data_IF_186728115420
#
_entry.id   IF_186728115420
#
_cell.length_a   1.000
_cell.length_b   1.000
_cell.length_c   1.000
_cell.angle_alpha   90.00
_cell.angle_beta   90.00
_cell.angle_gamma   90.00
#
_symmetry.space_group_name_H-M   'P 1'
#
loop_
_entity.id
_entity.type
_entity.pdbx_description
1 polymer ?
#
# COMPACT_ATOMS: atom_id res chain seq x y z
N UNK A 1 29.09 -9.45 26.19
CA UNK A 1 28.44 -8.87 25.08
C UNK A 1 29.52 -8.27 24.06
N UNK A 2 29.01 -9.51 22.84
CA UNK A 2 29.50 -9.02 21.59
C UNK A 2 29.56 -7.62 21.28
N UNK A 3 30.71 -6.80 20.83
CA UNK A 3 30.60 -5.18 20.32
C UNK A 3 29.98 -5.89 19.12
N UNK A 4 29.25 -5.27 18.28
CA UNK A 4 28.00 -5.38 17.74
C UNK A 4 29.65 -4.49 16.44
N UNK A 5 29.58 -4.74 15.65
CA UNK A 5 30.40 -3.77 14.55
C UNK A 5 29.84 -2.48 14.14
N UNK A 6 30.01 -1.34 14.37
CA UNK A 6 29.24 -0.35 14.11
C UNK A 6 28.63 -0.52 12.78
N UNK A 7 27.58 0.01 11.99
CA UNK A 7 26.82 -0.36 10.75
C UNK A 7 27.58 1.31 9.93
N UNK A 8 28.23 0.92 9.16
CA UNK A 8 28.59 1.90 8.43
C UNK A 8 28.40 1.68 6.92
N UNK A 9 27.95 3.07 6.34
CA UNK A 9 27.95 2.81 4.91
C UNK A 9 29.06 3.00 4.10
N UNK A 10 29.85 2.54 3.13
CA UNK A 10 30.34 3.12 1.73
C UNK A 10 30.38 4.29 1.53
N UNK A 11 29.45 5.03 1.64
CA UNK A 11 29.21 6.17 1.00
C UNK A 11 28.75 7.53 2.42
N UNK A 12 29.71 8.28 2.43
CA UNK A 12 29.93 8.78 3.86
C UNK A 12 29.08 9.95 3.99
N UNK A 13 28.33 10.28 2.72
CA UNK A 13 27.07 11.72 3.22
C UNK A 13 25.99 11.42 4.23
N UNK A 14 25.71 12.92 4.90
CA UNK A 14 24.94 12.73 6.35
C UNK A 14 23.47 12.08 5.87
N UNK A 15 23.04 11.87 4.63
CA UNK A 15 22.00 10.95 4.41
C UNK A 15 22.32 9.66 4.20
N UNK A 16 23.21 9.16 3.67
CA UNK A 16 23.59 7.93 3.57
C UNK A 16 23.63 7.07 5.14
N UNK A 17 24.64 7.79 6.27
CA UNK A 17 24.57 7.85 7.47
C UNK A 17 23.00 7.26 7.45
N UNK A 18 22.57 8.10 8.23
CA UNK A 18 20.68 8.18 7.95
C UNK A 18 19.86 6.91 7.96
N UNK A 19 20.07 6.59 6.25
CA UNK A 19 19.60 5.56 5.75
C UNK A 19 19.67 4.08 6.54
N UNK A 20 21.57 4.18 6.83
CA UNK A 20 21.93 3.40 7.01
C UNK A 20 21.37 2.74 8.74
N UNK A 21 21.49 3.79 9.48
CA UNK A 21 21.36 4.40 11.08
C UNK A 21 19.51 3.74 11.23
N UNK A 22 18.71 3.89 10.36
CA UNK A 22 17.24 3.82 10.27
C UNK A 22 17.31 2.05 9.54
N UNK A 23 17.63 2.10 8.34
CA UNK A 23 17.27 0.88 7.76
C UNK A 23 18.13 -0.78 8.60
N UNK A 24 19.21 -0.45 9.42
CA UNK A 24 19.70 -1.27 10.17
C UNK A 24 18.89 -1.90 11.28
N UNK A 25 17.90 -1.24 11.83
CA UNK A 25 16.71 -1.57 13.16
C UNK A 25 15.69 -1.95 12.19
N UNK A 26 15.14 -2.79 13.09
CA UNK A 26 13.37 -3.02 12.58
C UNK A 26 12.15 -2.66 12.34
N UNK A 27 12.73 -1.60 13.59
CA UNK A 27 11.40 -0.76 13.56
C UNK A 27 11.26 0.54 12.51
N UNK A 28 12.92 1.14 11.82
CA UNK A 28 12.90 1.74 10.85
C UNK A 28 12.61 1.41 9.46
N UNK A 29 12.94 -0.24 9.21
CA UNK A 29 12.62 -0.84 8.11
C UNK A 29 10.76 -1.22 8.32
N UNK A 30 10.04 -1.47 9.28
CA UNK A 30 8.80 -1.65 9.56
C UNK A 30 8.01 -0.30 9.57
N UNK A 31 8.47 0.85 9.64
CA UNK A 31 7.97 2.52 8.89
C UNK A 31 8.27 2.25 7.52
N UNK A 32 9.64 2.17 7.17
CA UNK A 32 9.47 2.38 5.29
C UNK A 32 8.91 1.26 4.94
N UNK A 33 8.78 0.10 5.20
CA UNK A 33 7.54 -0.98 4.35
C UNK A 33 6.52 -1.13 4.70
N UNK A 34 5.67 -0.69 6.25
CA UNK A 34 4.68 -0.89 6.40
C UNK A 34 4.89 -2.40 7.35
N UNK A 35 3.83 -2.08 9.03
CA UNK A 35 3.89 -3.12 9.76
C UNK A 35 2.57 -4.70 9.44
N UNK A 36 3.30 -5.59 9.17
CA UNK A 36 2.47 -7.07 8.90
C UNK A 36 1.49 -7.05 9.27
N UNK A 37 1.40 -6.98 10.96
CA UNK A 37 0.59 -7.02 12.10
C UNK A 37 -0.70 -5.68 11.84
N UNK A 38 -0.76 -4.88 10.69
CA UNK A 38 -1.66 -3.82 10.43
C UNK A 38 -2.22 -4.15 9.44
N UNK A 39 -1.83 -5.25 8.66
CA UNK A 39 -1.89 -5.51 7.30
C UNK A 39 -2.71 -6.46 6.85
N UNK A 40 -3.19 -7.04 5.94
CA UNK A 40 -3.83 -8.16 5.52
C UNK A 40 -2.59 -9.12 5.22
N UNK A 41 -3.21 -10.46 5.88
CA UNK A 41 -1.67 -11.70 5.83
C UNK A 41 -1.37 -11.82 4.88
N UNK A 42 -1.77 -11.84 3.77
CA UNK A 42 -1.39 -11.98 2.27
C UNK A 42 -0.23 -10.61 1.85
N UNK A 43 -0.04 -9.78 2.49
CA UNK A 43 0.90 -8.44 2.27
C UNK A 43 2.34 -9.11 2.95
N UNK A 44 2.00 -9.95 4.23
CA UNK A 44 3.41 -10.36 5.40
C UNK A 44 4.15 -10.92 4.01
N UNK A 45 4.03 -11.74 2.79
CA UNK A 45 5.43 -12.14 2.19
C UNK A 45 5.39 -11.29 1.73
N UNK A 46 5.06 -10.24 1.05
CA UNK A 46 6.06 -9.17 0.33
C UNK A 46 6.76 -8.05 1.41
N UNK A 47 6.19 -8.01 2.65
CA UNK A 47 7.20 -6.84 3.68
C UNK A 47 7.87 -7.84 4.13
N UNK A 48 8.26 -9.19 4.90
CA UNK A 48 8.77 -9.79 5.13
C UNK A 48 9.86 -9.83 3.79
N UNK A 49 9.87 -10.32 2.50
CA UNK A 49 10.63 -10.28 1.78
C UNK A 49 11.66 -8.56 1.52
N UNK A 50 11.04 -7.59 1.39
CA UNK A 50 11.73 -6.03 1.97
C UNK A 50 12.41 -5.96 2.65
N UNK A 51 12.08 -6.52 3.81
CA UNK A 51 12.80 -6.33 5.51
C UNK A 51 14.06 -7.33 5.38
N UNK A 52 13.71 -8.55 4.93
CA UNK A 52 15.24 -9.38 4.99
C UNK A 52 16.25 -8.54 3.91
N UNK A 53 15.75 -8.44 2.58
CA UNK A 53 16.40 -8.03 1.78
C UNK A 53 17.69 -6.54 1.70
N UNK A 54 16.86 -5.97 2.89
CA UNK A 54 17.18 -4.50 3.46
C UNK A 54 17.93 -4.76 4.44
N UNK A 55 17.72 -5.72 5.47
CA UNK A 55 18.56 -6.16 6.33
C UNK A 55 20.02 -6.98 6.01
N UNK A 56 20.10 -7.49 4.65
CA UNK A 56 20.89 -8.11 3.79
C UNK A 56 21.90 -7.34 3.43
N UNK A 57 21.08 -6.50 2.51
CA UNK A 57 22.02 -5.33 1.91
C UNK A 57 22.65 -4.62 3.37
N UNK A 58 22.22 -3.90 3.91
CA UNK A 58 23.04 -3.38 5.27
C UNK A 58 24.03 -3.74 5.96
N UNK A 59 24.10 -5.36 6.37
CA UNK A 59 24.74 -5.73 6.64
C UNK A 59 25.89 -5.93 5.82
N UNK A 60 25.71 -6.48 4.73
CA UNK A 60 27.02 -6.93 3.53
C UNK A 60 27.81 -5.31 2.77
N UNK A 61 27.31 -4.48 2.89
CA UNK A 61 27.50 -3.47 2.43
C UNK A 61 28.47 -2.74 4.14
N UNK A 62 27.85 -3.02 4.92
CA UNK A 62 28.69 -2.39 6.43
C UNK A 62 30.08 -3.40 6.43
N UNK A 63 29.83 -4.41 5.82
CA UNK A 63 31.20 -5.83 6.03
C UNK A 63 31.88 -5.49 4.84
N UNK A 64 32.08 -4.60 3.95
CA UNK A 64 32.90 -4.53 3.04
C UNK A 64 33.17 -2.75 3.28
N UNK A 65 33.10 -2.24 4.13
CA UNK A 65 33.16 -0.93 4.94
C UNK A 65 34.63 -0.94 5.61
N UNK A 66 34.80 -2.36 6.57
CA UNK A 66 35.52 -2.98 7.19
C UNK A 66 36.98 -3.81 6.84
N UNK A 67 36.76 -4.16 5.62
CA UNK A 67 37.42 -5.35 4.57
C UNK A 67 38.78 -4.71 3.77
N UNK A 68 39.39 -4.75 4.49
CA UNK A 68 41.02 -4.33 4.20
C UNK A 68 41.53 -4.83 3.38
N UNK A 69 41.33 -6.00 2.92
CA UNK A 69 41.84 -6.82 1.81
C UNK A 69 41.52 -6.95 0.42
N UNK A 70 40.02 -5.76 0.13
CA UNK A 70 39.23 -4.93 -1.24
C UNK A 70 40.01 -3.33 -1.14
N UNK A 71 40.30 -3.34 -2.14
CA UNK A 71 40.55 -1.75 -2.61
C UNK A 71 39.09 -0.84 -2.76
N UNK A 72 39.12 0.31 -2.75
CA UNK A 72 38.16 0.92 -2.37
C UNK A 72 36.97 1.01 -3.73
N UNK A 73 37.55 1.01 -4.87
CA UNK A 73 37.04 0.66 -6.01
C UNK A 73 36.28 -0.68 -6.15
N UNK A 74 37.09 -1.74 -5.91
CA UNK A 74 36.41 -3.23 -5.44
C UNK A 74 35.40 -3.20 -4.40
N UNK A 75 35.72 -2.77 -3.16
CA UNK A 75 34.06 -2.50 -2.19
C UNK A 75 32.72 -1.78 -3.47
N UNK A 76 33.49 -0.58 -4.29
CA UNK A 76 31.96 0.32 -4.53
C UNK A 76 31.40 -0.96 -5.79
N UNK A 77 32.12 -1.29 -6.01
CA UNK A 77 31.89 -2.79 -6.95
C UNK A 77 31.35 -3.86 -6.73
N UNK A 78 31.29 -4.08 -5.84
CA UNK A 78 30.62 -5.13 -4.70
C UNK A 78 29.52 -4.62 -4.27
N UNK A 79 29.21 -3.31 -3.62
CA UNK A 79 28.46 -3.01 -3.22
C UNK A 79 27.54 -2.53 -4.57
N UNK A 80 27.65 -2.12 -5.48
CA UNK A 80 26.55 -1.80 -6.73
C UNK A 80 26.11 -3.18 -7.40
N UNK A 81 26.21 -4.41 -6.48
CA UNK A 81 25.52 -5.77 -6.90
C UNK A 81 24.70 -6.13 -6.15
N UNK A 82 25.07 -6.00 -4.50
CA UNK A 82 24.26 -5.70 -3.60
C UNK A 82 23.00 -4.97 -3.46
N UNK A 83 23.21 -3.41 -4.17
CA UNK A 83 22.37 -2.86 -4.50
C UNK A 83 21.40 -3.17 -5.15
N UNK A 84 21.79 -4.17 -6.27
CA UNK A 84 21.04 -4.49 -7.68
C UNK A 84 20.52 -5.96 -7.25
N UNK A 85 20.43 -6.19 -6.31
CA UNK A 85 19.63 -7.81 -5.72
C UNK A 85 18.65 -6.97 -4.59
N UNK A 86 19.32 -5.88 -4.06
CA UNK A 86 18.39 -5.16 -3.01
C UNK A 86 17.10 -4.33 -3.56
N UNK A 87 17.58 -3.87 -4.53
CA UNK A 87 16.33 -2.91 -5.55
C UNK A 87 15.50 -4.15 -5.73
N UNK A 88 15.98 -5.20 -6.95
CA UNK A 88 15.30 -6.01 -7.31
C UNK A 88 14.44 -6.91 -6.47
N UNK A 89 14.88 -6.89 -5.42
CA UNK A 89 13.87 -7.86 -4.49
C UNK A 89 12.48 -6.36 -4.03
N UNK A 90 13.00 -5.58 -3.44
CA UNK A 90 12.16 -4.30 -3.49
C UNK A 90 10.56 -4.03 -4.21
N UNK A 91 11.39 -4.38 -5.61
CA UNK A 91 10.77 -3.96 -6.80
C UNK A 91 9.80 -5.11 -6.68
N UNK A 92 10.16 -6.50 -6.94
CA UNK A 92 9.53 -7.55 -6.66
C UNK A 92 8.01 -7.47 -5.52
N UNK A 93 8.78 -7.15 -4.06
CA UNK A 93 7.87 -6.76 -3.22
C UNK A 93 6.51 -5.79 -3.31
N UNK A 94 6.92 -4.68 -3.94
CA UNK A 94 6.28 -3.27 -4.72
C UNK A 94 5.39 -3.84 -5.31
N UNK A 95 5.78 -4.73 -6.55
CA UNK A 95 4.62 -4.88 -7.38
C UNK A 95 3.97 -6.45 -7.20
N UNK A 96 4.24 -7.28 -5.90
CA UNK A 96 3.52 -7.80 -5.05
C UNK A 96 2.03 -7.23 -4.07
N UNK A 97 2.67 -6.57 -3.60
CA UNK A 97 1.97 -5.56 -3.02
C UNK A 97 0.51 -4.70 -3.67
N UNK A 98 1.13 -4.03 -4.89
CA UNK A 98 0.70 -3.44 -6.21
C UNK A 98 -1.03 -4.31 -6.66
N UNK A 99 -0.75 -5.64 -6.99
CA UNK A 99 -0.93 -6.64 -7.61
C UNK A 99 -2.49 -7.15 -6.58
N UNK A 100 -1.77 -7.04 -4.73
CA UNK A 100 -2.77 -7.38 -3.84
C UNK A 100 -4.03 -6.35 -3.74
N UNK A 101 -3.49 -4.79 -3.98
CA UNK A 101 -4.35 -3.91 -3.17
C UNK A 101 -5.55 -4.23 -4.55
N UNK A 102 -5.05 -4.06 -5.95
CA UNK A 102 -5.66 -4.53 -6.67
C UNK A 102 -6.76 -5.60 -6.96
N UNK A 103 -6.43 -6.36 -6.36
CA UNK A 103 -7.18 -7.91 -5.79
C UNK A 103 -7.83 -7.75 -5.51
N UNK A 104 -7.87 -6.95 -3.49
CA UNK A 104 -8.29 -6.59 -2.92
C UNK A 104 -9.51 -5.59 -3.46
N UNK A 105 -9.49 -4.69 -4.12
CA UNK A 105 -10.41 -3.93 -4.50
C UNK A 105 -11.20 -4.05 -5.39
N UNK A 106 -10.92 -5.12 -6.11
CA UNK A 106 -11.69 -5.85 -7.22
C UNK A 106 -12.46 -7.11 -6.64
N UNK A 107 -12.33 -7.52 -5.61
CA UNK A 107 -12.84 -8.32 -4.36
C UNK A 107 -13.92 -7.72 -3.40
N UNK A 108 -13.82 -6.46 -3.61
CA UNK A 108 -14.56 -5.45 -2.90
C UNK A 108 -15.32 -4.95 -3.25
N UNK A 109 -15.15 -4.43 -4.95
CA UNK A 109 -16.31 -3.95 -5.88
C UNK A 109 -17.02 -5.34 -6.12
N UNK A 110 -16.72 -6.30 -6.50
CA UNK A 110 -17.76 -7.80 -6.65
C UNK A 110 -17.93 -8.10 -5.81
N UNK A 111 -18.23 -7.62 -4.65
CA UNK A 111 -18.73 -8.19 -3.20
C UNK A 111 -20.15 -6.87 -3.09
N UNK A 112 -19.40 -6.13 -3.21
CA UNK A 112 -20.94 -4.56 -3.60
C UNK A 112 -22.19 -5.13 -4.53
N UNK A 113 -21.15 -5.50 -5.77
CA UNK A 113 -22.25 -5.82 -6.97
C UNK A 113 -23.21 -6.86 -6.82
N UNK A 114 -22.78 -8.16 -6.03
CA UNK A 114 -23.20 -9.24 -5.70
C UNK A 114 -23.73 -8.69 -4.40
N UNK A 115 -23.83 -8.33 -3.50
CA UNK A 115 -24.36 -8.06 -2.17
C UNK A 115 -25.39 -7.05 -2.64
N UNK A 116 -25.89 -6.10 -3.53
CA UNK A 116 -26.68 -5.18 -3.98
C UNK A 116 -26.96 -5.32 -4.78
N UNK A 117 -27.48 -6.38 -5.41
CA UNK A 117 -27.89 -7.26 -6.98
C UNK A 117 -29.55 -6.67 -6.70
N UNK A 118 -30.57 -5.90 -7.65
CA UNK A 118 -31.56 -5.79 -7.15
C UNK A 118 -32.59 -6.66 -7.58
N UNK A 119 -33.78 -6.99 -7.17
CA UNK A 119 -34.69 -8.48 -7.69
C UNK A 119 -35.28 -8.06 -8.18
N UNK A 120 -35.34 -8.56 -9.66
CA UNK A 120 -36.12 -8.19 -10.50
C UNK A 120 -37.61 -8.02 -10.63
N UNK A 121 -38.35 -9.04 -9.82
CA UNK A 121 -39.23 -9.63 -9.66
C UNK A 121 -39.82 -8.39 -8.65
N UNK A 122 -39.07 -7.17 -7.62
CA UNK A 122 -39.76 -6.37 -7.18
C UNK A 122 -39.67 -4.90 -7.62
N UNK A 123 -39.31 -5.07 -8.92
CA UNK A 123 -39.12 -3.45 -9.70
C UNK A 123 -40.36 -2.84 -9.36
N UNK A 124 -41.23 -3.18 -9.51
CA UNK A 124 -42.40 -1.88 -8.96
C UNK A 124 -42.50 -1.18 -7.54
N UNK A 125 -41.95 -2.61 -6.26
CA UNK A 125 -41.35 -1.88 -5.44
C UNK A 125 -40.43 -1.01 -5.23
N UNK A 126 -39.00 -1.20 -5.75
CA UNK A 126 -37.62 -0.25 -6.03
C UNK A 126 -38.28 1.51 -6.74
N UNK A 127 -39.17 1.31 -8.38
CA UNK A 127 -39.95 2.66 -8.21
C UNK A 127 -40.50 3.13 -7.19
N UNK A 128 -40.82 2.58 -6.35
CA UNK A 128 -41.79 3.46 -5.33
C UNK A 128 -40.97 4.16 -4.12
N UNK A 129 -39.85 3.41 -3.89
CA UNK A 129 -38.67 3.39 -2.75
C UNK A 129 -37.65 4.60 -3.59
N UNK A 130 -37.27 4.59 -4.97
CA UNK A 130 -36.96 5.62 -5.55
C UNK A 130 -37.63 6.79 -5.44
N UNK A 131 -39.02 7.07 -5.89
CA UNK A 131 -39.95 8.07 -5.48
C UNK A 131 -40.15 8.63 -4.32
N UNK A 132 -40.07 7.35 -3.33
CA UNK A 132 -40.22 8.07 -1.61
C UNK A 132 -39.02 8.81 -1.67
N UNK A 133 -37.69 8.55 -1.86
CA UNK A 133 -36.57 8.81 -1.38
C UNK A 133 -36.42 10.41 -2.51
N UNK A 134 -36.71 10.40 -3.23
CA UNK A 134 -36.73 11.64 -4.38
C UNK A 134 -37.83 13.04 -3.29
N UNK A 135 -38.64 12.26 -2.80
CA UNK A 135 -39.70 13.36 -2.13
C UNK A 135 -39.78 13.13 -0.62
N UNK A 136 -38.66 12.59 0.09
CA UNK A 136 -38.01 13.15 1.25
C UNK A 136 -36.92 14.64 0.63
N UNK A 137 -35.92 13.91 -0.46
CA UNK A 137 -34.51 15.19 -0.56
C UNK A 137 -35.42 16.12 -0.64
N UNK A 138 -36.36 16.37 -1.15
CA UNK A 138 -36.85 17.97 -0.79
C UNK A 138 -37.42 18.63 0.09
N UNK A 139 -37.38 17.80 1.49
CA UNK A 139 -37.80 18.24 2.75
C UNK A 139 -37.24 18.45 3.39
N UNK A 140 -36.55 19.72 4.53
CA UNK A 140 -35.91 20.35 5.25
C UNK A 140 -35.07 19.17 6.44
N UNK A 141 -35.85 18.15 6.54
CA UNK A 141 -35.04 17.22 7.16
C UNK A 141 -34.58 15.80 6.26
N UNK A 142 -34.69 15.98 5.18
CA UNK A 142 -35.08 14.81 4.11
C UNK A 142 -33.47 13.96 4.49
N UNK A 143 -32.59 14.51 4.10
CA UNK A 143 -31.39 14.01 3.97
C UNK A 143 -30.82 12.82 5.30
N UNK A 144 -31.01 13.64 6.51
CA UNK A 144 -31.59 13.10 7.97
C UNK A 144 -32.32 11.71 7.79
N UNK A 145 -33.31 11.68 7.21
CA UNK A 145 -34.58 10.44 7.09
C UNK A 145 -34.10 9.66 6.16
N UNK A 146 -33.35 9.89 4.60
CA UNK A 146 -32.56 9.37 4.11
C UNK A 146 -31.96 8.50 4.58
N UNK A 147 -30.39 8.96 5.35
CA UNK A 147 -29.71 8.18 6.06
C UNK A 147 -30.29 7.11 6.87
N UNK A 148 -30.83 7.66 7.74
CA UNK A 148 -31.40 6.53 8.75
C UNK A 148 -32.32 5.37 7.74
N UNK A 149 -33.06 5.71 6.99
CA UNK A 149 -33.94 4.47 6.17
C UNK A 149 -33.04 3.46 5.31
N UNK A 150 -31.65 4.23 4.26
CA UNK A 150 -30.27 3.50 4.39
C UNK A 150 -29.96 2.61 5.09
N UNK A 151 -29.88 3.55 6.26
CA UNK A 151 -28.66 2.21 7.63
C UNK A 151 -29.58 1.25 7.72
N UNK A 152 -30.97 0.88 7.99
CA UNK A 152 -31.45 0.13 8.49
C UNK A 152 -32.50 -0.65 7.88
N UNK A 153 -32.44 -0.19 6.44
CA UNK A 153 -33.55 -1.42 5.44
C UNK A 153 -32.02 -1.54 3.82
N UNK A 154 -31.71 -2.91 4.26
CA UNK A 154 -31.16 -3.13 3.12
C UNK A 154 -31.84 -3.17 2.04
N UNK A 155 -33.22 -3.47 1.67
CA UNK A 155 -33.80 -3.15 0.24
C UNK A 155 -33.80 -1.78 -0.20
N UNK A 156 -33.71 -0.93 0.34
CA UNK A 156 -33.69 0.61 0.55
C UNK A 156 -32.03 0.94 0.10
N UNK A 157 -31.43 0.37 1.08
CA UNK A 157 -29.80 0.45 0.53
C UNK A 157 -29.46 -0.02 -0.62
N UNK A 158 -29.59 -1.09 -1.01
CA UNK A 158 -29.49 -1.56 -2.48
C UNK A 158 -30.46 -0.50 -3.71
N UNK A 159 -31.26 -0.26 -3.45
CA UNK A 159 -31.69 0.87 -4.21
C UNK A 159 -31.22 2.18 -4.42
N UNK A 160 -30.73 2.21 -3.15
CA UNK A 160 -30.56 3.38 -3.26
C UNK A 160 -29.19 3.79 -3.84
N UNK A 161 -27.92 2.87 -3.91
CA UNK A 161 -26.68 2.07 -4.35
C UNK A 161 -27.19 1.94 -6.01
N UNK A 162 -28.04 1.70 -6.39
CA UNK A 162 -27.92 0.92 -8.14
C UNK A 162 -28.68 2.25 -8.54
N UNK A 163 -29.21 3.21 -8.07
CA UNK A 163 -30.01 4.59 -7.93
C UNK A 163 -28.86 5.51 -8.49
N UNK A 164 -28.86 6.02 -9.46
CA UNK A 164 -27.69 7.58 -9.46
C UNK A 164 -28.28 8.51 -8.84
N UNK A 165 -27.19 9.91 -8.34
CA UNK A 165 -27.64 10.59 -7.28
C UNK A 165 -28.63 11.64 -8.47
N UNK A 166 -28.75 11.88 -9.24
CA UNK A 166 -29.55 12.96 -10.11
C UNK A 166 -31.07 12.52 -10.36
N UNK A 167 -31.54 10.76 -10.11
CA UNK A 167 -32.33 10.61 -9.96
C UNK A 167 -33.05 10.24 -8.53
N UNK A 168 -32.26 10.65 -7.85
CA UNK A 168 -33.00 10.51 -6.16
C UNK A 168 -33.23 12.61 -5.97
N UNK A 169 -32.56 13.17 -6.46
CA UNK A 169 -32.74 14.33 -6.59
C UNK A 169 -31.49 14.81 -5.30
N UNK A 170 -30.19 14.29 -5.48
CA UNK A 170 -29.36 14.19 -4.05
C UNK A 170 -28.13 15.19 -5.04
N UNK A 171 -27.19 15.89 -3.99
CA UNK A 171 -25.66 16.60 -4.82
C UNK A 171 -24.83 14.87 -4.45
N UNK A 172 -24.13 14.80 -5.70
CA UNK A 172 -23.60 13.58 -5.63
C UNK A 172 -22.63 13.37 -4.61
N UNK A 173 -21.83 14.29 -3.81
CA UNK A 173 -20.97 13.89 -2.47
C UNK A 173 -21.70 13.56 -1.32
N UNK A 174 -23.44 13.82 -1.37
CA UNK A 174 -24.26 13.73 -0.45
C UNK A 174 -24.37 12.39 -0.44
N UNK A 175 -24.82 11.92 -2.39
CA UNK A 175 -25.48 10.58 -2.18
C UNK A 175 -23.76 9.58 -2.19
N UNK A 176 -22.75 10.18 -2.54
CA UNK A 176 -21.29 9.13 -2.14
C UNK A 176 -21.29 8.89 -0.54
N UNK A 177 -21.50 10.34 -0.02
CA UNK A 177 -21.23 9.86 1.36
C UNK A 177 -22.64 9.03 2.34
N UNK A 178 -23.41 8.80 1.67
CA UNK A 178 -24.36 8.04 2.21
C UNK A 178 -24.35 6.36 1.68
N UNK A 179 -24.50 6.62 0.36
CA UNK A 179 -23.70 4.97 -0.36
C UNK A 179 -22.64 4.35 0.41
N UNK A 180 -21.39 5.18 0.55
CA UNK A 180 -19.95 4.51 1.28
C UNK A 180 -20.46 4.02 2.73
N UNK A 181 -21.37 4.40 3.23
CA UNK A 181 -21.73 4.60 4.79
C UNK A 181 -22.89 3.28 4.86
N UNK A 182 -23.59 3.06 4.03
CA UNK A 182 -24.55 1.92 3.52
C UNK A 182 -23.59 0.70 3.19
N UNK A 183 -22.61 0.66 2.79
CA UNK A 183 -21.83 -0.21 2.42
C UNK A 183 -21.42 -0.83 2.89
N UNK A 184 -20.67 0.33 4.38
CA UNK A 184 -20.02 -0.63 5.90
C UNK A 184 -20.66 -0.90 6.40
N UNK A 185 -22.23 -0.39 6.51
CA UNK A 185 -23.42 -1.22 7.25
C UNK A 185 -23.71 -2.64 7.08
N UNK A 186 -24.11 -2.77 6.02
CA UNK A 186 -24.57 -3.94 5.46
C UNK A 186 -23.73 -4.78 4.87
N UNK A 187 -22.72 -4.37 3.75
CA UNK A 187 -21.59 -5.16 3.38
C UNK A 187 -20.22 -5.19 4.08
N UNK A 188 -20.07 -5.30 5.45
CA UNK A 188 -18.98 -4.93 6.22
C UNK A 188 -17.80 -5.91 6.10
N UNK A 189 -17.77 -6.67 4.93
CA UNK A 189 -16.60 -7.74 4.66
C UNK A 189 -16.50 -6.97 3.16
N UNK A 190 -17.04 -6.39 2.06
CA UNK A 190 -16.69 -5.96 1.09
C UNK A 190 -16.21 -4.23 1.52
N UNK A 191 -16.39 -3.63 2.27
CA UNK A 191 -16.16 -2.46 2.71
C UNK A 191 -14.76 -2.86 3.21
N UNK A 192 -14.25 -3.86 4.02
CA UNK A 192 -13.02 -4.47 4.48
C UNK A 192 -11.88 -4.41 3.85
N UNK A 193 -12.66 -5.39 2.40
CA UNK A 193 -11.79 -5.37 0.95
C UNK A 193 -11.39 -3.93 0.54
N UNK A 194 -12.43 -3.05 0.35
CA UNK A 194 -12.01 -1.55 -0.04
C UNK A 194 -10.50 -0.94 0.87
N UNK A 195 -10.92 -1.18 1.97
CA UNK A 195 -9.96 -0.45 2.79
C UNK A 195 -9.02 -0.84 2.82
N UNK A 196 -8.81 -2.28 3.17
CA UNK A 196 -7.80 -2.70 2.90
C UNK A 196 -6.67 -2.90 1.54
N UNK A 197 -7.19 -2.82 0.91
CA UNK A 197 -6.70 -2.40 -0.26
C UNK A 197 -5.92 -1.17 -0.34
N UNK A 198 -6.74 0.01 0.41
CA UNK A 198 -6.10 1.26 0.18
C UNK A 198 -4.80 1.26 0.95
N UNK A 199 -4.81 0.86 2.24
CA UNK A 199 -3.79 0.47 3.37
C UNK A 199 -2.56 -0.31 2.65
N UNK A 200 -2.71 -0.92 1.80
CA UNK A 200 -1.98 -1.96 1.10
C UNK A 200 -1.17 -1.15 -0.10
N UNK A 201 -1.81 -0.26 -0.72
CA UNK A 201 -1.75 0.79 -1.51
C UNK A 201 -0.49 1.75 -1.14
N UNK A 202 -1.05 2.40 0.41
CA UNK A 202 -0.50 3.34 1.18
C UNK A 202 1.03 2.66 1.55
N UNK A 203 0.92 0.97 1.72
CA UNK A 203 2.36 0.55 2.01
C UNK A 203 3.31 0.42 0.57
N UNK A 204 2.78 0.35 -0.32
CA UNK A 204 3.14 -0.16 -1.41
C UNK A 204 4.55 1.35 -2.06
N UNK A 205 3.01 2.61 -1.76
CA UNK A 205 3.60 3.97 -2.14
C UNK A 205 5.05 4.10 -1.72
N UNK A 206 5.36 3.99 -0.28
CA UNK A 206 6.44 4.27 0.51
C UNK A 206 8.13 3.81 -0.59
N UNK A 207 8.13 2.44 -1.09
CA UNK A 207 8.68 1.89 -1.74
C UNK A 207 9.99 2.11 -2.86
N UNK A 208 9.09 3.14 -3.40
CA UNK A 208 10.28 4.32 -4.53
C UNK A 208 11.28 4.80 -3.70
N UNK A 209 10.98 5.52 -2.44
CA UNK A 209 11.76 6.15 -1.39
C UNK A 209 12.67 5.55 -0.84
N UNK A 210 12.63 4.25 -0.84
CA UNK A 210 13.71 3.18 0.05
C UNK A 210 14.56 2.94 -0.81
N UNK A 211 14.12 2.49 -2.28
CA UNK A 211 15.07 2.12 -3.56
C UNK A 211 16.11 3.05 -3.47
N UNK A 212 15.24 4.76 -4.21
CA UNK A 212 16.26 5.51 -4.06
C UNK A 212 17.64 5.54 -2.91
N UNK A 213 16.61 5.53 -1.49
CA UNK A 213 17.89 5.23 -0.73
C UNK A 213 18.85 4.56 -0.73
N UNK A 214 18.17 2.86 -1.28
CA UNK A 214 19.78 2.13 -1.71
C UNK A 214 20.76 2.52 -2.70
N UNK A 215 20.26 2.68 -3.31
CA UNK A 215 20.62 3.40 -4.96
C UNK A 215 21.44 4.47 -4.73
N UNK A 216 21.96 5.66 -3.67
CA UNK A 216 22.40 6.80 -3.10
C UNK A 216 23.31 6.59 -2.12
N UNK A 217 23.26 5.58 -0.94
CA UNK A 217 23.90 4.96 0.53
C UNK A 217 24.37 4.01 0.09
N UNK A 218 24.32 2.97 -0.96
CA UNK A 218 24.61 1.72 -0.63
C UNK A 218 26.60 1.90 -1.34
N UNK A 219 26.27 2.43 -2.06
CA UNK A 219 27.81 2.82 -3.28
C UNK A 219 27.80 3.98 -3.82
N UNK A 220 29.17 4.45 -4.20
CA UNK A 220 29.54 6.07 -5.20
C UNK A 220 29.21 5.22 -6.83
N UNK A 221 28.84 5.81 -7.88
CA UNK A 221 28.64 5.03 -9.41
C UNK A 221 29.85 5.20 -9.93
N UNK A 222 30.73 6.80 -9.61
CA UNK A 222 31.65 6.96 -10.00
C UNK A 222 32.80 5.84 -9.87
N UNK A 223 32.85 5.22 -8.43
CA UNK A 223 34.00 4.08 -7.82
C UNK A 223 33.86 3.11 -8.46
N UNK A 224 32.04 2.70 -8.53
CA UNK A 224 31.32 1.17 -9.21
C UNK A 224 31.81 0.80 -10.59
N UNK A 225 31.69 2.00 -11.52
CA UNK A 225 31.34 1.92 -12.72
C UNK A 225 33.48 2.07 -13.28
N UNK A 226 34.24 2.64 -12.38
CA UNK A 226 35.49 1.96 -12.53
C UNK A 226 36.24 0.47 -12.42
N UNK A 227 35.05 -0.14 -11.38
CA UNK A 227 35.53 -1.49 -10.88
C UNK A 227 35.06 -2.17 -12.36
N UNK A 228 33.97 -1.95 -13.26
CA UNK A 228 33.49 -2.80 -14.63
C UNK A 228 34.62 -2.60 -15.62
N UNK A 229 35.58 -1.91 -15.33
CA UNK A 229 36.25 -1.69 -16.21
C UNK A 229 37.65 -2.52 -16.30
N UNK A 230 37.40 -3.12 -15.12
CA UNK A 230 39.20 -3.95 -14.83
C UNK A 230 38.59 -5.23 -15.86
N UNK A 231 39.70 -4.81 -16.63
CA UNK A 231 40.03 -6.12 -18.01
C UNK A 231 40.77 -6.97 -16.94
N UNK A 232 40.33 -8.48 -16.35
CA UNK A 232 40.66 -9.60 -15.92
C UNK A 232 41.99 -9.64 -16.67
N UNK A 233 43.18 -9.84 -16.41
CA UNK A 233 44.35 -10.81 -16.46
C UNK A 233 44.39 -11.94 -16.36
#
# INVERSE_FOLDING_TARGET
>A
MLNATPIKPLVNTPDAVNFFQSMSIKTGRKVAFGDPSKLPNRASIFINRADEAIEYGIKKVSALHNDETRTEVSRHGFAKRVAEDVVKALNESKAGLDKLASELHAEGVKLIDEGFALNEKRHPIHADIRGFIRDLAKKENGIVEIRKLVERDFEVATVFHDTPHYLLGLAEGTHESIDGDSIKRHLPNAAACIIQSAEVEKAAARYPKVINGVQSSFYNPAMADKAAQRVEA
#
